data_IF_072087577627
#
_entry.id   IF_072087577627
#
_cell.length_a   1.000
_cell.length_b   1.000
_cell.length_c   1.000
_cell.angle_alpha   90.00
_cell.angle_beta   90.00
_cell.angle_gamma   90.00
#
_symmetry.space_group_name_H-M   'P 1'
#
loop_
_entity.id
_entity.type
_entity.pdbx_description
1 polymer ?
#
# COMPACT_ATOMS: atom_id res chain seq x y z
N UNK A 1 -29.14 -13.39 -50.34
CA UNK A 1 -28.11 -13.93 -49.51
C UNK A 1 -28.86 -12.90 -48.00
N UNK A 2 -28.76 -14.04 -47.05
CA UNK A 2 -28.74 -13.34 -45.64
C UNK A 2 -27.45 -12.15 -45.12
N UNK A 3 -28.14 -11.12 -44.94
CA UNK A 3 -26.50 -10.34 -44.78
C UNK A 3 -26.69 -10.32 -42.86
N UNK A 4 -25.21 -10.34 -42.83
CA UNK A 4 -24.36 -10.87 -41.22
C UNK A 4 -24.29 -9.40 -41.18
N UNK A 5 -24.90 -8.87 -40.10
CA UNK A 5 -24.97 -8.00 -38.58
C UNK A 5 -23.72 -8.22 -37.48
N UNK A 6 -23.66 -7.04 -37.53
CA UNK A 6 -22.27 -7.27 -36.53
C UNK A 6 -22.00 -8.03 -35.51
N UNK A 7 -21.47 -9.45 -35.27
CA UNK A 7 -21.42 -10.47 -33.92
C UNK A 7 -21.23 -9.66 -32.49
N UNK A 8 -21.39 -10.60 -31.63
CA UNK A 8 -21.15 -10.00 -30.60
C UNK A 8 -20.07 -9.33 -29.93
N UNK A 9 -18.99 -9.36 -30.69
CA UNK A 9 -17.69 -9.07 -30.11
C UNK A 9 -17.62 -7.62 -29.60
N UNK A 10 -18.33 -6.71 -30.86
CA UNK A 10 -17.97 -5.67 -30.32
C UNK A 10 -18.89 -5.29 -29.27
N UNK A 11 -19.72 -5.74 -28.62
CA UNK A 11 -20.51 -5.51 -27.50
C UNK A 11 -20.07 -6.11 -26.27
N UNK A 12 -19.34 -7.50 -26.34
CA UNK A 12 -18.34 -8.03 -25.01
C UNK A 12 -17.06 -6.52 -24.83
N UNK A 13 -16.71 -6.82 -25.89
CA UNK A 13 -15.29 -5.71 -25.86
C UNK A 13 -15.84 -4.30 -24.95
N UNK A 14 -16.83 -3.89 -25.44
CA UNK A 14 -17.54 -2.72 -24.37
C UNK A 14 -18.06 -2.71 -23.77
N UNK A 15 -18.67 -3.81 -23.06
CA UNK A 15 -19.37 -4.17 -21.78
C UNK A 15 -17.82 -4.68 -20.97
N UNK A 16 -16.61 -5.51 -21.15
CA UNK A 16 -15.75 -5.46 -20.53
C UNK A 16 -14.87 -4.29 -19.99
N UNK A 17 -14.95 -3.29 -20.71
CA UNK A 17 -14.58 -1.92 -20.08
C UNK A 17 -15.24 -1.16 -19.26
N UNK A 18 -16.74 -1.50 -19.98
CA UNK A 18 -17.47 -1.10 -18.72
C UNK A 18 -17.69 -1.39 -17.22
N UNK A 19 -17.53 -2.89 -17.57
CA UNK A 19 -17.57 -3.20 -16.18
C UNK A 19 -16.03 -3.10 -15.09
N UNK A 20 -15.41 -2.96 -15.65
CA UNK A 20 -13.91 -2.02 -15.36
C UNK A 20 -13.95 -0.79 -14.43
N UNK A 21 -15.21 -0.08 -15.24
CA UNK A 21 -15.54 1.09 -15.02
C UNK A 21 -16.57 1.48 -13.96
N UNK A 22 -17.60 0.53 -13.85
CA UNK A 22 -18.58 -0.18 -12.52
C UNK A 22 -18.18 1.37 -11.08
N UNK A 23 -18.87 1.94 -10.91
CA UNK A 23 -18.70 2.80 -9.31
C UNK A 23 -17.95 3.95 -9.77
N UNK A 24 -17.34 4.38 -11.20
CA UNK A 24 -17.12 5.72 -11.64
C UNK A 24 -18.11 6.80 -11.56
N UNK A 25 -18.08 8.06 -11.34
CA UNK A 25 -18.99 9.17 -10.92
C UNK A 25 -19.39 9.54 -12.53
N UNK A 26 -20.84 9.41 -12.53
CA UNK A 26 -21.28 10.36 -14.07
C UNK A 26 -21.25 9.52 -15.10
N UNK A 27 -21.20 10.25 -16.33
CA UNK A 27 -21.29 9.69 -17.26
C UNK A 27 -19.58 8.85 -17.67
N UNK A 28 -18.72 8.91 -16.68
CA UNK A 28 -17.43 7.71 -17.17
C UNK A 28 -17.87 6.43 -16.73
N UNK A 29 -18.52 6.12 -16.14
CA UNK A 29 -19.06 5.06 -16.08
C UNK A 29 -20.27 4.54 -17.24
N UNK A 30 -20.81 4.78 -17.89
CA UNK A 30 -21.86 4.55 -18.86
C UNK A 30 -21.36 4.88 -20.18
N UNK A 31 -21.12 5.80 -20.97
CA UNK A 31 -20.50 6.22 -21.64
C UNK A 31 -19.10 5.51 -22.43
N UNK A 32 -19.02 4.68 -23.29
CA UNK A 32 -17.55 3.75 -23.64
C UNK A 32 -16.57 4.75 -23.70
N UNK A 33 -16.66 6.20 -24.56
CA UNK A 33 -15.41 6.95 -25.08
C UNK A 33 -14.71 7.27 -23.46
N UNK A 34 -15.42 7.73 -22.61
CA UNK A 34 -15.05 8.26 -21.63
C UNK A 34 -14.82 7.33 -20.49
N UNK A 35 -15.74 5.99 -20.40
CA UNK A 35 -15.42 5.17 -19.46
C UNK A 35 -13.75 4.24 -19.48
N UNK A 36 -13.42 4.28 -21.44
CA UNK A 36 -12.30 3.65 -21.57
C UNK A 36 -11.25 4.85 -21.45
N UNK A 37 -11.10 6.17 -21.28
CA UNK A 37 -9.83 6.74 -21.06
C UNK A 37 -10.09 6.53 -19.81
N UNK A 38 -10.80 6.50 -19.15
CA UNK A 38 -10.88 6.70 -17.29
C UNK A 38 -10.08 5.33 -17.00
N UNK A 39 -10.56 4.18 -17.59
CA UNK A 39 -9.99 2.44 -17.12
C UNK A 39 -8.62 3.21 -17.41
N UNK A 40 -8.09 2.99 -18.34
CA UNK A 40 -6.50 3.45 -18.73
C UNK A 40 -5.89 3.81 -17.61
N UNK A 41 -6.61 4.99 -17.45
CA UNK A 41 -5.60 6.24 -16.43
C UNK A 41 -6.13 5.32 -14.67
N UNK A 42 -6.94 4.67 -14.84
CA UNK A 42 -7.09 3.99 -13.11
C UNK A 42 -6.03 3.17 -13.12
N UNK A 43 -5.90 2.19 -14.49
CA UNK A 43 -5.30 0.84 -14.36
C UNK A 43 -3.64 1.32 -14.13
N UNK A 44 -3.19 2.48 -14.99
CA UNK A 44 -1.60 3.22 -14.61
C UNK A 44 -1.36 3.78 -13.23
N UNK A 45 -3.21 4.01 -12.77
CA UNK A 45 -2.66 4.82 -10.96
C UNK A 45 -2.55 3.75 -9.89
N UNK A 46 -3.07 2.44 -10.38
CA UNK A 46 -3.51 1.15 -9.56
C UNK A 46 -2.11 0.35 -9.44
N UNK A 47 -1.20 0.68 -10.59
CA UNK A 47 -0.13 0.17 -11.01
C UNK A 47 1.59 0.48 -10.56
N UNK A 48 0.83 2.07 -10.37
CA UNK A 48 2.00 2.68 -9.55
C UNK A 48 1.81 2.66 -8.00
N UNK A 49 0.47 2.50 -7.69
CA UNK A 49 -0.14 2.89 -6.49
C UNK A 49 0.69 1.65 -5.47
N UNK A 50 0.39 0.58 -5.95
CA UNK A 50 1.07 -0.76 -5.57
C UNK A 50 2.06 -0.74 -5.44
N UNK A 51 3.33 0.29 -6.24
CA UNK A 51 4.38 0.01 -5.49
C UNK A 51 4.37 1.23 -4.37
N UNK A 52 3.71 2.64 -4.45
CA UNK A 52 3.84 3.67 -3.70
C UNK A 52 3.58 3.23 -2.29
N UNK A 53 2.61 2.22 -2.11
CA UNK A 53 2.34 1.40 -1.18
C UNK A 53 2.76 1.02 -0.22
N UNK A 54 3.80 0.13 -0.73
CA UNK A 54 4.83 -0.24 0.13
C UNK A 54 6.25 0.98 0.71
N UNK A 55 6.19 1.70 -0.37
CA UNK A 55 6.58 3.13 0.46
C UNK A 55 6.21 3.59 1.75
N UNK A 56 5.07 3.44 1.26
CA UNK A 56 4.11 4.67 2.42
C UNK A 56 3.73 3.58 3.96
N UNK A 57 3.19 2.74 3.68
CA UNK A 57 3.53 1.39 4.80
C UNK A 57 4.90 1.80 5.55
N UNK A 58 6.36 1.53 4.69
CA UNK A 58 7.54 1.63 5.41
C UNK A 58 7.63 2.68 6.24
N UNK A 59 7.45 4.30 5.61
CA UNK A 59 7.46 5.61 6.64
C UNK A 59 6.29 5.39 7.57
N UNK A 60 4.95 4.75 7.85
CA UNK A 60 4.19 4.96 8.45
C UNK A 60 5.22 3.78 9.69
N UNK A 61 5.40 2.53 9.45
CA UNK A 61 5.89 2.03 10.63
C UNK A 61 7.31 2.52 11.75
N UNK A 62 8.30 3.49 10.53
CA UNK A 62 8.69 4.02 10.72
C UNK A 62 9.04 5.65 11.81
N UNK A 63 8.05 6.19 11.63
CA UNK A 63 7.12 7.08 12.05
C UNK A 63 6.91 6.48 13.57
N UNK A 64 6.31 5.43 13.61
CA UNK A 64 5.60 4.97 14.88
C UNK A 64 6.84 4.87 15.73
N UNK A 65 7.91 4.34 15.16
CA UNK A 65 9.28 3.03 15.74
C UNK A 65 9.83 4.24 16.46
N UNK A 66 9.85 5.50 15.92
CA UNK A 66 10.81 6.68 16.23
C UNK A 66 10.10 7.43 17.16
N UNK A 67 8.86 7.51 17.32
CA UNK A 67 8.15 8.29 18.05
C UNK A 67 8.16 7.47 19.35
N UNK A 68 7.79 6.04 19.68
CA UNK A 68 8.36 4.98 20.94
C UNK A 68 9.60 4.73 21.13
N UNK A 69 10.90 4.93 20.12
CA UNK A 69 12.12 5.29 20.75
C UNK A 69 12.31 6.53 21.57
N UNK A 70 11.89 7.50 20.66
CA UNK A 70 12.17 8.59 21.91
C UNK A 70 11.20 8.63 22.95
N UNK A 71 10.35 8.12 23.19
CA UNK A 71 9.85 7.92 24.79
C UNK A 71 11.10 7.41 25.49
N UNK A 72 11.37 6.40 24.74
CA UNK A 72 12.29 5.35 25.79
C UNK A 72 14.32 6.21 25.50
N UNK A 73 14.23 7.78 25.51
CA UNK A 73 15.48 8.17 25.49
C UNK A 73 16.12 8.00 23.89
N UNK A 74 15.62 7.05 23.40
CA UNK A 74 16.35 7.08 21.71
C UNK A 74 15.90 7.32 20.69
N UNK A 75 16.46 6.78 19.17
CA UNK A 75 16.04 7.61 17.76
C UNK A 75 16.09 6.34 17.38
N UNK A 76 14.71 6.72 15.95
CA UNK A 76 15.28 5.38 15.16
C UNK A 76 16.93 4.71 14.55
N UNK A 77 17.56 5.90 14.58
CA UNK A 77 18.58 5.56 13.83
C UNK A 77 19.76 4.51 14.55
N UNK A 78 19.94 5.07 15.85
CA UNK A 78 20.49 4.49 17.02
C UNK A 78 19.99 3.00 17.27
N UNK A 79 18.54 3.22 17.42
CA UNK A 79 17.82 1.69 17.96
C UNK A 79 17.96 0.77 16.68
N UNK A 80 17.84 0.92 15.46
CA UNK A 80 18.19 -0.15 14.10
C UNK A 80 19.62 -0.75 14.27
N UNK A 81 20.74 0.47 14.43
CA UNK A 81 22.37 -0.11 14.62
C UNK A 81 22.34 -1.51 15.72
N UNK A 82 21.37 -0.22 16.57
CA UNK A 82 22.07 -1.36 18.12
C UNK A 82 21.33 -2.69 18.25
N UNK A 83 19.92 -2.91 17.35
CA UNK A 83 19.41 -4.06 17.33
C UNK A 83 20.38 -5.09 16.40
N UNK A 84 20.62 -4.34 14.65
CA UNK A 84 21.72 -4.60 14.10
C UNK A 84 23.13 -5.69 15.12
N UNK A 85 23.76 -4.49 15.99
CA UNK A 85 24.85 -4.84 16.73
C UNK A 85 24.68 -6.39 17.65
N UNK A 86 23.24 -6.45 18.17
CA UNK A 86 22.66 -7.51 18.95
C UNK A 86 22.28 -8.61 18.30
N UNK A 87 22.40 -8.79 17.27
CA UNK A 87 22.08 -9.93 16.13
C UNK A 87 20.42 -9.71 16.51
N UNK A 88 19.64 -8.97 16.89
CA UNK A 88 18.23 -8.72 16.81
C UNK A 88 17.41 -8.72 15.30
N UNK A 89 16.78 -10.12 14.92
CA UNK A 89 16.42 -9.54 13.71
C UNK A 89 14.71 -9.50 13.51
N UNK A 90 14.04 -8.13 14.15
CA UNK A 90 12.45 -8.57 14.01
C UNK A 90 12.48 -6.76 12.22
N UNK A 91 11.58 -7.41 11.91
CA UNK A 91 11.08 -6.51 11.13
C UNK A 91 10.16 -5.33 11.23
N UNK A 92 10.66 -4.09 10.59
CA UNK A 92 9.91 -2.84 10.91
C UNK A 92 8.01 -2.68 11.20
N UNK A 93 7.52 -3.74 10.70
CA UNK A 93 5.95 -3.93 10.87
C UNK A 93 5.78 -4.14 11.88
N UNK A 94 6.77 -5.57 12.74
CA UNK A 94 6.35 -5.99 13.87
C UNK A 94 7.01 -5.73 15.02
N UNK A 95 7.76 -4.98 14.87
CA UNK A 95 8.37 -3.57 15.58
C UNK A 95 7.64 -2.70 15.82
N UNK A 96 6.74 -1.76 14.87
CA UNK A 96 6.13 -1.07 14.72
C UNK A 96 4.33 -1.59 15.99
N UNK A 97 4.23 -3.01 15.22
CA UNK A 97 2.92 -3.43 15.91
C UNK A 97 3.68 -3.31 17.06
N UNK A 98 4.71 -3.73 18.29
CA UNK A 98 4.78 -3.83 19.44
C UNK A 98 4.75 -2.16 19.98
N UNK A 99 5.56 -1.43 19.30
CA UNK A 99 5.34 0.36 19.99
C UNK A 99 4.38 0.46 20.14
N UNK A 100 3.00 -0.14 19.54
CA UNK A 100 1.60 0.37 19.86
C UNK A 100 0.55 -0.41 21.02
N UNK A 101 1.07 -1.66 20.58
CA UNK A 101 0.58 -2.79 21.77
C UNK A 101 1.00 -3.21 22.46
N UNK A 102 2.12 -3.47 23.04
CA UNK A 102 3.08 -4.03 23.85
C UNK A 102 4.67 -3.10 23.61
N UNK A 103 3.98 -1.63 24.92
CA UNK A 103 5.67 -0.94 24.93
C UNK A 103 6.24 -1.24 26.06
N UNK A 104 5.44 -2.40 26.93
CA UNK A 104 6.73 -2.92 27.70
C UNK A 104 7.90 -3.65 27.27
N UNK A 105 7.32 -4.62 26.18
CA UNK A 105 7.92 -5.60 25.08
C UNK A 105 9.09 -4.75 24.34
N UNK A 106 8.81 -3.33 23.82
CA UNK A 106 9.53 -2.40 23.29
C UNK A 106 10.72 -1.45 24.12
N UNK A 107 10.12 -1.51 25.17
CA UNK A 107 11.31 -0.86 26.52
C UNK A 107 12.08 -1.89 26.65
N UNK A 108 11.79 -3.37 26.46
CA UNK A 108 12.97 -4.27 26.48
C UNK A 108 13.80 -4.17 25.85
N UNK A 109 13.18 -4.31 24.74
CA UNK A 109 13.96 -4.41 23.12
C UNK A 109 15.27 -3.26 23.21
N UNK A 110 14.78 -2.13 23.79
CA UNK A 110 15.43 -0.54 23.87
C UNK A 110 16.80 -0.74 24.95
N UNK A 111 16.20 -1.28 25.87
CA UNK A 111 17.41 -1.37 27.18
C UNK A 111 18.22 -2.53 26.79
N UNK A 112 17.72 -4.01 26.04
CA UNK A 112 19.04 -4.44 25.11
C UNK A 112 20.01 -4.86 24.57
N UNK A 113 19.55 -3.23 24.32
CA UNK A 113 20.49 -2.78 22.99
C UNK A 113 21.60 -1.53 23.47
N UNK A 114 20.97 -0.76 24.64
CA UNK A 114 21.51 0.19 25.66
C UNK A 114 22.29 -0.19 26.55
N UNK A 115 22.86 -1.80 26.64
CA UNK A 115 23.96 -2.12 27.28
C UNK A 115 24.69 -2.50 26.25
#
# INVERSE_FOLDING_TARGET
MARVKRGNIARKRRNKILNLAKGFRGGNKNLFRTANQRVMKALCNAYRDRRRRKRDFRRLWISRINASARINGTNYSKLINGMKNAEIIINRKMLAQLALNDPKCFEKIVSSISN
#
